data_IF_508899835161
#
_entry.id   IF_508899835161
#
_cell.length_a   1.000
_cell.length_b   1.000
_cell.length_c   1.000
_cell.angle_alpha   90.00
_cell.angle_beta   90.00
_cell.angle_gamma   90.00
#
_symmetry.space_group_name_H-M   'P 1'
#
loop_
_entity.id
_entity.type
_entity.pdbx_description
1 polymer ?
#
# COMPACT_ATOMS: atom_id res chain seq x y z
N UNK A 1 7.10 -0.70 -2.33
CA UNK A 1 7.68 -2.42 -2.40
C UNK A 1 8.14 -2.51 -1.02
N UNK A 2 9.10 -1.76 -0.09
CA UNK A 2 10.18 -2.33 1.17
C UNK A 2 9.15 -3.10 2.25
N UNK A 3 7.89 -2.34 2.40
CA UNK A 3 7.15 -3.48 3.10
C UNK A 3 6.33 -4.71 3.17
N UNK A 4 6.29 -4.68 1.50
CA UNK A 4 6.26 -6.10 0.81
C UNK A 4 7.53 -6.88 0.73
N UNK A 5 8.41 -6.60 0.45
CA UNK A 5 9.70 -7.41 1.20
C UNK A 5 10.47 -7.63 2.08
N UNK A 6 9.98 -7.10 3.28
CA UNK A 6 10.36 -7.29 4.58
C UNK A 6 9.13 -8.01 5.25
N UNK A 7 7.67 -8.16 4.68
CA UNK A 7 6.82 -9.57 4.71
C UNK A 7 6.77 -10.17 4.06
N UNK A 8 7.77 -10.71 3.10
CA UNK A 8 7.94 -11.56 1.90
C UNK A 8 6.65 -12.00 1.31
N UNK A 9 6.31 -10.71 0.59
CA UNK A 9 5.05 -10.95 -0.63
C UNK A 9 5.64 -9.60 -1.40
N UNK A 10 6.70 -9.54 -1.79
CA UNK A 10 6.77 -8.94 -3.10
C UNK A 10 6.94 -9.34 -4.31
N UNK A 11 6.91 -10.84 -4.20
CA UNK A 11 6.87 -11.86 -5.58
C UNK A 11 5.08 -11.63 -6.43
N UNK A 12 4.26 -10.98 -5.29
CA UNK A 12 2.70 -10.80 -6.41
C UNK A 12 2.83 -9.43 -5.79
N UNK A 13 2.84 -8.85 -4.66
CA UNK A 13 2.71 -7.32 -4.50
C UNK A 13 3.54 -6.41 -4.01
N UNK A 14 3.21 -5.23 -4.46
CA UNK A 14 3.80 -3.59 -3.89
C UNK A 14 5.06 -3.34 -5.07
N UNK A 15 5.00 -3.78 -6.16
CA UNK A 15 5.30 -2.96 -7.59
C UNK A 15 4.36 -2.90 -8.70
N UNK A 16 4.76 -2.01 -9.56
CA UNK A 16 3.49 -2.02 -10.45
C UNK A 16 4.92 -2.93 -11.82
N UNK A 17 4.72 -4.22 -12.30
CA UNK A 17 5.43 -5.13 -12.54
C UNK A 17 4.50 -6.00 -13.61
N UNK A 18 4.63 -6.52 -14.01
CA UNK A 18 4.05 -7.73 -15.18
C UNK A 18 4.34 -8.91 -14.03
N UNK A 19 2.95 -9.68 -14.17
CA UNK A 19 3.01 -10.64 -13.27
C UNK A 19 2.73 -10.50 -11.48
N UNK A 20 2.63 -9.77 -11.34
CA UNK A 20 1.89 -9.04 -10.01
C UNK A 20 0.68 -8.81 -10.00
N UNK A 21 0.22 -8.87 -8.94
CA UNK A 21 -1.15 -8.47 -8.41
C UNK A 21 -2.01 -7.00 -8.80
N UNK A 22 -2.68 -6.81 -9.74
CA UNK A 22 -2.99 -5.67 -9.68
C UNK A 22 -3.96 -4.49 -8.99
N UNK A 23 -3.09 -4.61 -7.88
CA UNK A 23 -3.60 -3.44 -6.57
C UNK A 23 -3.18 -2.30 -7.01
N UNK A 24 -4.21 -1.29 -7.63
CA UNK A 24 -3.25 0.02 -7.83
C UNK A 24 -4.30 0.86 -7.63
N UNK A 25 -3.92 2.28 -7.68
CA UNK A 25 -4.13 3.75 -7.40
C UNK A 25 -4.21 4.49 -8.26
N UNK A 26 -5.20 5.14 -8.91
CA UNK A 26 -5.11 6.09 -10.16
C UNK A 26 -5.10 7.53 -9.65
N UNK A 27 -4.20 8.27 -9.78
CA UNK A 27 -4.83 10.08 -9.38
C UNK A 27 -4.12 10.60 -10.34
N UNK A 28 -5.09 12.12 -10.34
CA UNK A 28 -4.98 12.95 -10.89
C UNK A 28 -3.61 13.71 -10.30
N UNK A 29 -3.10 14.13 -10.97
CA UNK A 29 -1.50 15.10 -10.24
C UNK A 29 -2.10 15.66 -9.31
N UNK A 30 -2.95 16.77 -9.54
CA UNK A 30 -3.54 17.97 -8.54
C UNK A 30 -4.14 17.40 -7.00
N UNK A 31 -4.11 15.99 -7.20
CA UNK A 31 -4.78 15.36 -5.73
C UNK A 31 -3.83 14.40 -5.47
N UNK A 32 -2.73 14.02 -5.86
CA UNK A 32 -1.86 13.01 -5.58
C UNK A 32 -1.63 13.03 -4.12
N UNK A 33 -1.81 11.43 -3.74
CA UNK A 33 -1.59 10.75 -2.05
C UNK A 33 -2.76 11.77 -1.63
N UNK A 34 -4.01 12.42 -1.57
CA UNK A 34 -5.43 13.11 -1.04
C UNK A 34 -6.17 12.16 -1.58
N UNK A 35 -6.69 12.52 -2.53
CA UNK A 35 -7.70 11.73 -3.35
C UNK A 35 -7.96 10.67 -4.57
N UNK A 36 -7.36 9.90 -4.12
CA UNK A 36 -7.56 9.03 -5.62
C UNK A 36 -8.73 9.04 -6.85
N UNK A 37 -8.45 8.78 -8.15
CA UNK A 37 -9.53 9.37 -9.27
C UNK A 37 -10.29 7.74 -8.95
N UNK A 38 -9.75 6.92 -8.72
CA UNK A 38 -10.37 5.15 -9.10
C UNK A 38 -8.97 4.11 -8.03
N UNK A 39 -9.69 3.22 -7.65
CA UNK A 39 -8.97 2.30 -6.68
C UNK A 39 -9.10 0.91 -7.43
N UNK A 40 -8.44 0.12 -7.94
CA UNK A 40 -8.39 -1.10 -8.57
C UNK A 40 -7.80 -2.35 -7.50
N UNK A 41 -8.50 -3.41 -7.44
CA UNK A 41 -8.27 -4.06 -6.24
C UNK A 41 -8.15 -5.73 -7.50
N UNK A 42 -7.40 -6.23 -7.69
CA UNK A 42 -6.83 -7.75 -8.68
C UNK A 42 -7.58 -7.21 -10.02
N UNK A 43 -6.87 -6.18 -10.38
CA UNK A 43 -7.37 -5.62 -11.41
C UNK A 43 -8.70 -5.24 -11.96
N UNK A 44 -10.07 -5.39 -10.56
CA UNK A 44 -11.24 -4.81 -10.93
C UNK A 44 -11.29 -3.28 -10.36
N UNK A 45 -12.14 -2.96 -10.76
CA UNK A 45 -12.65 -0.95 -10.15
C UNK A 45 -12.94 -1.44 -8.55
N UNK A 46 -13.01 -1.29 -7.65
CA UNK A 46 -13.34 -1.36 -6.54
C UNK A 46 -14.01 0.08 -5.73
N UNK A 47 -13.23 0.97 -6.36
CA UNK A 47 -13.52 2.63 -5.99
C UNK A 47 -13.88 3.38 -7.06
N UNK A 48 -14.62 4.16 -7.32
CA UNK A 48 -13.98 5.28 -8.27
C UNK A 48 -15.01 6.87 -8.00
N UNK A 49 -14.67 7.29 -8.40
CA UNK A 49 -15.03 8.87 -8.16
C UNK A 49 -16.32 9.01 -9.76
N UNK A 50 -17.72 9.34 -9.00
CA UNK A 50 -18.44 8.98 -10.27
C UNK A 50 -19.68 10.09 -9.77
N UNK A 51 -20.62 10.12 -10.22
CA UNK A 51 -21.90 10.82 -10.54
C UNK A 51 -22.93 10.10 -10.17
N UNK A 52 -24.18 10.85 -10.59
CA UNK A 52 -25.32 9.52 -10.00
C UNK A 52 -25.19 8.69 -11.01
N UNK A 53 -25.18 7.14 -11.09
CA UNK A 53 -25.00 6.29 -11.77
C UNK A 53 -26.68 5.99 -12.62
N UNK A 54 -27.77 6.40 -12.03
CA UNK A 54 -29.24 6.27 -13.04
C UNK A 54 -29.20 7.81 -13.80
N UNK A 55 -28.19 8.72 -13.88
CA UNK A 55 -28.70 10.13 -14.55
C UNK A 55 -28.23 9.71 -15.88
N UNK A 56 -29.01 10.31 -16.91
CA UNK A 56 -28.91 10.67 -18.33
C UNK A 56 -28.14 11.47 -19.24
N UNK A 57 -27.57 11.98 -18.16
CA UNK A 57 -26.44 13.57 -18.58
C UNK A 57 -25.01 13.46 -18.81
N UNK A 58 -24.07 13.61 -19.41
CA UNK A 58 -22.76 12.44 -19.56
C UNK A 58 -22.03 13.39 -18.72
N UNK A 59 -22.54 14.50 -17.05
CA UNK A 59 -21.36 14.61 -16.64
C UNK A 59 -22.57 15.16 -15.46
N UNK A 60 -23.00 13.74 -14.68
CA UNK A 60 -23.81 13.39 -13.75
C UNK A 60 -23.14 14.34 -11.89
N UNK A 61 -23.84 14.62 -11.42
CA UNK A 61 -24.02 15.56 -9.96
C UNK A 61 -24.59 14.86 -8.97
N UNK A 62 -24.11 15.13 -7.78
CA UNK A 62 -23.19 14.86 -7.27
C UNK A 62 -21.79 14.34 -7.61
N UNK A 63 -20.89 14.55 -7.71
CA UNK A 63 -19.91 13.37 -7.67
C UNK A 63 -19.11 12.48 -6.39
N UNK A 64 -19.50 11.59 -6.13
CA UNK A 64 -18.80 11.02 -5.03
C UNK A 64 -18.09 9.70 -5.33
N UNK A 65 -17.31 9.64 -4.18
CA UNK A 65 -16.17 7.78 -4.62
C UNK A 65 -17.50 7.13 -4.02
N UNK A 66 -17.64 6.28 -4.99
CA UNK A 66 -18.81 5.32 -4.91
C UNK A 66 -17.80 3.63 -5.29
N UNK A 67 -18.45 3.00 -5.00
CA UNK A 67 -18.14 1.17 -4.78
C UNK A 67 -18.36 0.72 -5.78
N UNK A 68 -17.99 0.13 -6.62
CA UNK A 68 -17.77 -0.51 -7.91
C UNK A 68 -17.81 -1.85 -8.63
N UNK A 69 -17.69 -2.55 -8.98
CA UNK A 69 -17.81 -3.98 -9.28
C UNK A 69 -16.93 -4.91 -8.45
N UNK A 70 -15.94 -4.37 -8.45
CA UNK A 70 -14.46 -4.98 -7.60
C UNK A 70 -15.12 -4.63 -5.55
N UNK A 71 -15.92 -4.08 -5.24
CA UNK A 71 -16.51 -3.85 -4.03
C UNK A 71 -17.49 -4.74 -3.72
N UNK A 72 -18.04 -5.74 -4.27
CA UNK A 72 -19.20 -6.55 -4.20
C UNK A 72 -18.99 -7.85 -4.76
N UNK A 73 -19.96 -8.68 -4.09
CA UNK A 73 -20.15 -9.83 -3.99
C UNK A 73 -18.41 -10.93 -4.06
N UNK A 74 -19.09 -12.00 -5.14
CA UNK A 74 -17.34 -12.70 -5.13
C UNK A 74 -16.21 -11.96 -5.72
N UNK A 75 -16.41 -10.56 -6.02
CA UNK A 75 -15.36 -10.19 -6.73
C UNK A 75 -13.97 -9.57 -5.67
N UNK A 76 -14.85 -9.04 -4.11
CA UNK A 76 -14.37 -9.45 -2.48
C UNK A 76 -13.46 -9.95 -2.47
N UNK A 77 -13.62 -11.32 -2.61
CA UNK A 77 -12.91 -12.42 -2.24
C UNK A 77 -11.47 -12.91 -3.32
N UNK A 78 -11.89 -12.79 -4.77
CA UNK A 78 -11.56 -13.33 -5.52
C UNK A 78 -10.44 -11.65 -6.16
N UNK A 79 -10.97 -10.70 -5.46
CA UNK A 79 -9.88 -9.95 -6.13
C UNK A 79 -8.31 -9.21 -4.83
N UNK A 80 -9.16 -10.43 -4.00
CA UNK A 80 -7.81 -10.39 -2.48
C UNK A 80 -7.17 -11.62 -2.10
N UNK A 81 -6.14 -11.04 -1.55
CA UNK A 81 -4.86 -12.45 -1.58
C UNK A 81 -5.35 -12.76 0.21
N UNK A 82 -4.80 -13.91 0.83
CA UNK A 82 -4.60 -13.87 2.04
C UNK A 82 -3.27 -14.76 1.81
N UNK A 83 -2.20 -14.12 2.40
CA UNK A 83 -0.95 -14.35 2.51
C UNK A 83 -0.67 -15.50 4.28
N UNK A 84 -0.01 -16.41 3.85
CA UNK A 84 -0.33 -17.85 4.97
C UNK A 84 1.40 -18.23 4.88
N UNK A 85 1.78 -19.10 5.75
CA UNK A 85 2.90 -19.50 5.91
C UNK A 85 3.43 -20.53 4.82
N UNK A 86 4.43 -20.99 4.73
CA UNK A 86 4.22 -22.14 3.59
C UNK A 86 3.78 -23.21 3.67
N UNK A 87 4.14 -23.59 5.76
CA UNK A 87 3.71 -24.70 6.23
C UNK A 87 2.46 -24.83 6.30
N UNK A 88 1.51 -23.38 6.42
CA UNK A 88 0.13 -23.30 6.61
C UNK A 88 -0.69 -23.60 5.03
N UNK A 89 0.42 -23.09 3.62
CA UNK A 89 -0.19 -23.56 2.57
C UNK A 89 0.20 -24.50 2.18
N UNK A 90 0.99 -25.42 2.40
CA UNK A 90 0.74 -27.02 2.42
C UNK A 90 0.15 -27.84 3.10
N UNK A 91 -0.71 -26.95 4.52
CA UNK A 91 -1.45 -27.82 5.45
C UNK A 91 -3.08 -27.76 5.26
N UNK A 92 -3.20 -26.86 3.82
CA UNK A 92 -4.14 -27.12 3.13
C UNK A 92 -5.28 -25.64 4.07
N UNK A 93 -4.51 -24.87 4.86
CA UNK A 93 -5.10 -24.14 5.48
C UNK A 93 -5.94 -23.03 5.20
N UNK A 94 -6.01 -22.99 3.62
CA UNK A 94 -7.68 -22.05 3.01
C UNK A 94 -8.66 -22.99 3.23
N UNK A 95 -8.48 -24.22 3.10
CA UNK A 95 -9.64 -25.23 2.89
C UNK A 95 -9.74 -25.04 4.41
N UNK A 96 -9.36 -25.48 5.31
CA UNK A 96 -9.43 -26.23 6.30
C UNK A 96 -10.59 -25.04 7.16
N UNK A 97 -9.97 -23.80 6.96
CA UNK A 97 -10.82 -22.57 7.37
C UNK A 97 -11.94 -21.99 6.74
N UNK A 98 -11.70 -22.62 5.37
CA UNK A 98 -13.25 -21.95 4.87
C UNK A 98 -13.09 -20.95 4.18
N UNK A 99 -11.70 -20.33 3.84
CA UNK A 99 -11.20 -19.09 3.70
C UNK A 99 -12.17 -18.98 1.60
N UNK A 100 -12.73 -17.80 1.73
CA UNK A 100 -12.68 -17.51 0.52
C UNK A 100 -11.61 -16.28 -0.74
N UNK A 101 -10.60 -16.32 0.24
CA UNK A 101 -9.65 -15.50 -0.81
C UNK A 101 -8.81 -16.37 -0.78
N UNK A 102 -8.09 -16.38 -2.20
CA UNK A 102 -6.77 -17.11 -2.95
C UNK A 102 -6.00 -17.18 -1.36
N UNK A 103 -5.03 -18.54 -1.08
CA UNK A 103 -4.15 -18.27 -0.05
C UNK A 103 -2.85 -18.05 -0.76
N UNK A 104 -1.49 -17.32 -0.66
CA UNK A 104 -0.40 -17.84 -1.14
C UNK A 104 0.77 -17.41 -0.11
N UNK A 105 1.69 -18.03 -0.67
CA UNK A 105 2.87 -18.45 0.71
C UNK A 105 3.65 -16.93 0.79
N UNK A 106 4.11 -16.47 2.19
CA UNK A 106 4.98 -15.21 2.47
C UNK A 106 6.63 -16.28 2.21
N UNK A 107 7.40 -15.31 1.76
CA UNK A 107 9.04 -16.29 1.01
C UNK A 107 9.76 -15.27 1.41
N UNK A 108 10.69 -15.76 1.76
CA UNK A 108 11.94 -15.22 1.80
C UNK A 108 12.55 -14.21 3.17
N UNK A 109 11.29 -13.98 3.97
CA UNK A 109 11.03 -12.74 5.09
C UNK A 109 11.88 -12.56 6.17
N UNK A 110 12.77 -14.07 6.44
CA UNK A 110 13.68 -14.37 7.56
C UNK A 110 15.16 -14.04 7.12
N UNK A 111 15.31 -13.26 5.94
CA UNK A 111 16.74 -13.71 5.22
C UNK A 111 16.79 -11.83 5.15
N UNK A 112 15.78 -11.12 5.00
CA UNK A 112 15.31 -9.57 4.88
C UNK A 112 16.55 -9.24 5.77
N UNK A 113 17.37 -8.05 5.04
CA UNK A 113 17.85 -7.02 5.86
C UNK A 113 17.86 -5.43 5.75
N UNK A 114 18.29 -4.56 6.32
CA UNK A 114 18.19 -3.10 5.46
C UNK A 114 18.89 -3.32 4.38
N UNK A 115 19.54 -3.90 3.79
CA UNK A 115 20.19 -4.00 2.42
C UNK A 115 19.80 -4.81 1.61
N UNK A 116 18.11 -4.98 1.68
CA UNK A 116 17.35 -5.60 0.80
C UNK A 116 16.33 -4.40 0.20
N UNK A 117 16.42 -3.50 1.30
CA UNK A 117 15.55 -2.30 0.79
C UNK A 117 15.59 -1.54 -0.54
N UNK A 118 15.10 -1.59 -1.11
CA UNK A 118 14.75 -0.45 -2.00
C UNK A 118 15.03 1.10 -1.80
N UNK A 119 16.00 1.99 -2.40
CA UNK A 119 16.18 3.13 -2.02
C UNK A 119 16.25 3.35 -0.55
N UNK A 120 16.58 2.43 0.09
CA UNK A 120 16.47 2.83 1.74
C UNK A 120 17.34 1.41 2.22
N UNK A 121 18.52 1.64 1.74
CA UNK A 121 19.69 0.31 2.08
C UNK A 121 20.27 1.15 3.11
N UNK A 122 20.68 2.21 3.03
CA UNK A 122 21.97 2.69 3.79
C UNK A 122 21.54 3.13 5.27
N UNK A 123 22.62 2.18 6.10
CA UNK A 123 22.78 1.66 7.86
C UNK A 123 24.23 2.70 7.86
N UNK A 124 23.94 3.68 8.44
CA UNK A 124 24.63 4.71 9.35
C UNK A 124 25.15 4.05 11.05
N UNK A 125 26.39 4.60 10.94
CA UNK A 125 26.53 3.96 12.46
C UNK A 125 26.41 4.95 12.89
N UNK A 126 25.06 5.05 14.15
CA UNK A 126 24.40 5.65 14.57
C UNK A 126 25.29 5.90 15.84
N UNK A 127 25.19 7.60 16.53
CA UNK A 127 25.56 7.87 17.84
C UNK A 127 25.19 9.34 18.50
N UNK A 128 24.33 8.16 19.43
CA UNK A 128 23.16 8.95 20.13
C UNK A 128 23.44 9.57 21.76
N UNK A 129 23.50 9.95 22.41
CA UNK A 129 23.80 10.99 23.45
C UNK A 129 22.59 11.48 24.01
N UNK A 130 22.31 11.20 24.80
CA UNK A 130 20.54 10.96 25.35
C UNK A 130 20.65 12.56 26.82
N UNK A 131 21.89 12.69 27.18
CA UNK A 131 22.35 14.05 27.87
C UNK A 131 22.41 15.29 26.98
N UNK A 132 23.01 15.51 26.20
CA UNK A 132 23.01 16.46 25.17
C UNK A 132 21.86 16.39 23.81
N UNK A 133 20.99 15.45 23.38
CA UNK A 133 20.27 15.37 22.88
C UNK A 133 20.66 15.32 21.44
N UNK A 134 22.07 15.08 21.21
CA UNK A 134 22.54 14.98 20.22
C UNK A 134 22.71 14.01 19.39
N UNK A 135 22.01 13.54 17.83
CA UNK A 135 22.54 12.52 17.15
C UNK A 135 23.61 12.81 15.84
N UNK A 136 24.17 11.69 15.76
CA UNK A 136 25.27 11.48 14.43
C UNK A 136 25.15 10.34 13.57
N UNK A 137 25.15 10.44 12.29
CA UNK A 137 25.40 9.60 11.79
C UNK A 137 26.28 9.34 10.92
N UNK A 138 27.07 8.38 11.14
CA UNK A 138 28.83 8.37 10.26
C UNK A 138 29.70 9.67 10.84
N UNK A 139 29.17 10.19 12.19
CA UNK A 139 30.24 11.23 12.62
C UNK A 139 29.86 12.62 12.59
N UNK A 140 28.98 12.39 11.56
CA UNK A 140 27.90 13.55 10.77
C UNK A 140 27.01 13.89 12.02
N UNK A 141 26.98 14.88 12.39
CA UNK A 141 25.72 16.01 13.52
C UNK A 141 24.13 15.79 12.86
N UNK A 142 23.44 15.10 13.07
CA UNK A 142 21.91 15.24 12.08
C UNK A 142 21.03 16.94 13.40
N UNK A 143 20.90 17.23 12.48
CA UNK A 143 19.85 18.87 12.88
C UNK A 143 19.27 18.83 11.58
N UNK A 144 17.81 19.36 12.64
CA UNK A 144 16.63 19.80 11.54
C UNK A 144 16.25 21.04 12.12
N UNK A 145 16.08 22.18 11.12
CA UNK A 145 15.20 23.21 11.88
C UNK A 145 13.69 22.92 11.86
N UNK A 146 13.42 23.63 13.19
CA UNK A 146 11.75 23.67 13.17
C UNK A 146 10.96 24.58 12.13
N UNK A 147 10.03 23.08 11.55
CA UNK A 147 9.38 22.91 10.05
C UNK A 147 7.97 24.44 10.05
N UNK A 148 8.46 25.15 9.49
CA UNK A 148 7.18 26.07 9.62
C UNK A 148 5.75 26.10 9.04
N UNK A 149 6.22 25.03 7.98
CA UNK A 149 5.13 24.31 7.26
C UNK A 149 4.90 22.83 6.74
N UNK A 150 4.06 22.14 7.29
CA UNK A 150 3.99 20.51 7.16
C UNK A 150 3.29 20.44 5.68
N UNK A 151 3.84 19.78 4.90
CA UNK A 151 3.44 19.22 3.38
C UNK A 151 2.19 18.45 3.38
N UNK A 152 1.44 18.65 2.79
CA UNK A 152 0.02 18.09 3.00
C UNK A 152 -1.01 17.73 3.84
N UNK A 153 -0.55 17.98 5.12
CA UNK A 153 -1.26 17.79 6.15
C UNK A 153 -2.24 18.98 6.16
N UNK A 154 -1.65 19.93 6.11
CA UNK A 154 -2.30 21.44 6.08
C UNK A 154 -2.61 22.06 4.98
N UNK A 155 -2.55 21.44 3.67
CA UNK A 155 -2.95 21.84 2.48
C UNK A 155 -4.52 20.99 2.29
N UNK A 156 -4.75 20.02 2.86
CA UNK A 156 -5.99 19.12 1.93
C UNK A 156 -6.40 18.47 2.75
N UNK A 157 -7.96 18.93 3.38
CA UNK A 157 -9.05 18.32 3.92
C UNK A 157 -9.50 17.26 3.14
N UNK A 158 -9.43 16.27 4.06
CA UNK A 158 -10.31 15.31 3.18
C UNK A 158 -11.73 14.78 3.38
N UNK A 159 -12.38 16.00 4.32
CA UNK A 159 -13.53 15.67 4.84
C UNK A 159 -14.73 17.18 3.86
#
# INVERSE_FOLDING_TARGET
INPAIAHGMSHIVGSLEVGKWADLVVWKPAFFGVKPALVLKGGSIALAAMGDPNASIPTPQPVHYRPQFGAFGSALAKGSLTFVSQAGLRAGVGERYGLQKTTVAAQGCRSVTKANMVHNSYLPKMEIDPQRYTVRADGQLLTCEPASQLPMAQRYFLF
#
